data_IF_479550046324
#
_entry.id   IF_479550046324
#
_cell.length_a   1.000
_cell.length_b   1.000
_cell.length_c   1.000
_cell.angle_alpha   90.00
_cell.angle_beta   90.00
_cell.angle_gamma   90.00
#
_symmetry.space_group_name_H-M   'P 1'
#
loop_
_entity.id
_entity.type
_entity.pdbx_description
1 polymer ?
#
# COMPACT_ATOMS: atom_id res chain seq x y z
N UNK A 1 1.81 -31.90 6.61
CA UNK A 1 2.71 -31.07 5.68
C UNK A 1 3.47 -30.25 7.00
N UNK A 2 5.04 -30.10 6.60
CA UNK A 2 6.10 -28.92 6.94
C UNK A 2 6.31 -27.63 6.47
N UNK A 3 5.87 -26.93 7.17
CA UNK A 3 5.62 -25.17 6.99
C UNK A 3 7.16 -24.52 7.53
N UNK A 4 8.28 -24.51 6.78
CA UNK A 4 8.94 -23.94 7.29
C UNK A 4 9.01 -22.14 7.30
N UNK A 5 9.15 -21.93 8.82
CA UNK A 5 9.28 -20.38 8.96
C UNK A 5 10.43 -19.33 9.12
N UNK A 6 10.42 -18.36 9.15
CA UNK A 6 11.31 -17.74 10.07
C UNK A 6 10.75 -16.30 10.71
N UNK A 7 11.29 -16.42 12.07
CA UNK A 7 10.54 -15.40 12.64
C UNK A 7 11.61 -14.32 13.41
N UNK A 8 11.66 -13.28 13.25
CA UNK A 8 12.55 -11.89 13.48
C UNK A 8 12.12 -11.49 14.98
N UNK A 9 12.81 -11.55 16.14
CA UNK A 9 12.54 -10.80 17.17
C UNK A 9 13.81 -9.59 17.75
N UNK A 10 12.99 -9.52 18.89
CA UNK A 10 14.06 -8.52 20.00
C UNK A 10 15.02 -9.66 20.15
N UNK A 11 16.22 -9.16 20.30
CA UNK A 11 17.26 -10.30 21.20
C UNK A 11 17.27 -9.95 22.20
N UNK A 12 16.37 -10.75 23.47
CA UNK A 12 15.91 -10.22 24.92
C UNK A 12 15.50 -11.54 25.35
N UNK A 13 15.97 -12.10 26.62
CA UNK A 13 14.69 -13.19 27.41
C UNK A 13 13.61 -13.22 26.97
N UNK A 14 13.00 -14.42 26.37
CA UNK A 14 11.52 -14.80 26.35
C UNK A 14 10.81 -13.91 25.39
N UNK A 15 11.71 -13.40 24.40
CA UNK A 15 10.90 -12.83 23.13
C UNK A 15 10.56 -13.83 22.16
N UNK A 16 10.49 -15.33 22.08
CA UNK A 16 10.32 -16.09 21.55
C UNK A 16 8.45 -16.62 22.16
N UNK A 17 8.66 -16.52 23.34
CA UNK A 17 7.34 -17.02 24.41
C UNK A 17 6.15 -16.98 23.61
N UNK A 18 5.85 -15.40 23.03
CA UNK A 18 4.52 -15.06 22.55
C UNK A 18 4.03 -15.93 21.62
N UNK A 19 5.39 -16.25 20.58
CA UNK A 19 5.35 -17.10 19.26
C UNK A 19 4.95 -18.71 19.89
N UNK A 20 5.74 -18.88 20.60
CA UNK A 20 5.14 -20.22 21.24
C UNK A 20 4.00 -20.92 21.56
N UNK A 21 3.43 -19.70 22.36
CA UNK A 21 2.16 -19.93 22.88
C UNK A 21 0.88 -19.68 22.13
N UNK A 22 1.24 -18.87 20.94
CA UNK A 22 0.30 -18.71 19.53
C UNK A 22 0.43 -20.37 19.23
N UNK A 23 1.82 -21.15 18.74
CA UNK A 23 1.64 -22.27 18.53
C UNK A 23 0.97 -23.26 18.85
N UNK A 24 1.04 -23.10 20.95
CA UNK A 24 0.18 -24.06 21.24
C UNK A 24 -1.20 -23.81 20.90
N UNK A 25 -2.27 -22.66 20.85
CA UNK A 25 -3.13 -22.72 20.74
C UNK A 25 -3.95 -22.95 19.80
N UNK A 26 -2.40 -23.08 18.48
CA UNK A 26 -3.40 -23.77 16.96
C UNK A 26 -2.86 -25.69 17.73
N UNK A 27 -2.55 -26.14 18.50
CA UNK A 27 -2.00 -27.15 18.49
C UNK A 27 -1.30 -27.56 17.59
N UNK A 28 -0.11 -26.63 17.10
CA UNK A 28 0.64 -26.83 15.63
C UNK A 28 2.31 -27.12 16.52
N UNK A 29 2.55 -28.37 16.31
CA UNK A 29 3.78 -29.36 16.65
C UNK A 29 4.77 -28.32 16.28
N UNK A 30 6.37 -28.67 16.54
CA UNK A 30 7.52 -28.02 15.87
C UNK A 30 8.23 -29.35 15.70
N UNK A 31 8.60 -29.53 14.59
CA UNK A 31 9.65 -30.78 14.26
C UNK A 31 11.12 -30.05 13.98
N UNK A 32 11.12 -28.79 14.16
CA UNK A 32 12.98 -27.87 14.23
C UNK A 32 12.48 -26.76 14.25
N UNK A 33 13.69 -26.35 15.39
CA UNK A 33 13.92 -24.87 15.62
C UNK A 33 14.85 -24.11 15.50
N UNK A 34 15.85 -23.50 15.07
CA UNK A 34 17.40 -23.00 15.49
C UNK A 34 17.39 -21.50 15.31
N UNK A 35 17.92 -21.18 15.87
CA UNK A 35 18.64 -19.39 16.37
C UNK A 35 19.71 -19.28 15.85
N UNK A 36 20.30 -18.22 15.22
CA UNK A 36 21.22 -17.88 14.70
C UNK A 36 21.87 -16.69 15.45
N UNK A 37 22.91 -16.29 16.28
CA UNK A 37 23.55 -15.47 16.39
C UNK A 37 24.04 -13.99 15.50
N UNK A 38 23.81 -13.07 15.09
CA UNK A 38 23.79 -12.33 13.75
C UNK A 38 24.53 -10.99 14.26
N UNK A 39 24.89 -10.30 15.27
CA UNK A 39 25.57 -9.81 16.21
C UNK A 39 24.45 -8.09 15.75
N UNK A 40 23.45 -7.98 15.48
CA UNK A 40 22.49 -7.23 15.07
C UNK A 40 21.10 -7.38 16.56
N UNK A 41 20.50 -6.29 17.28
CA UNK A 41 19.55 -6.05 18.18
C UNK A 41 18.16 -7.44 18.09
N UNK A 42 18.30 -8.13 16.98
CA UNK A 42 17.27 -9.09 16.57
C UNK A 42 17.93 -10.28 16.10
N UNK A 43 17.20 -11.21 16.84
CA UNK A 43 17.05 -12.50 16.83
C UNK A 43 16.17 -13.59 15.79
N UNK A 44 16.88 -14.41 14.93
CA UNK A 44 15.77 -15.05 13.72
C UNK A 44 16.05 -16.18 14.20
N UNK A 45 14.81 -16.58 14.00
CA UNK A 45 14.25 -18.01 15.02
C UNK A 45 13.79 -18.58 13.60
N UNK A 46 14.51 -19.84 12.89
CA UNK A 46 14.31 -20.43 11.79
C UNK A 46 13.11 -21.67 12.70
N UNK A 47 11.88 -22.21 12.15
CA UNK A 47 11.27 -23.27 12.78
C UNK A 47 10.33 -24.25 11.36
N UNK A 48 10.48 -25.12 11.64
CA UNK A 48 9.66 -26.43 11.13
C UNK A 48 8.26 -26.94 11.63
N UNK A 49 7.08 -26.18 11.10
CA UNK A 49 5.96 -26.36 11.95
C UNK A 49 5.05 -27.07 11.25
N UNK A 50 4.43 -28.60 11.80
CA UNK A 50 3.80 -29.89 11.58
C UNK A 50 2.45 -29.08 11.29
N UNK A 51 2.02 -28.90 10.30
CA UNK A 51 0.88 -28.73 10.06
C UNK A 51 -0.16 -29.55 9.85
N UNK A 52 -1.43 -30.14 10.59
CA UNK A 52 -2.34 -31.42 9.82
C UNK A 52 -3.72 -30.23 9.85
N UNK A 53 -3.83 -29.38 9.75
CA UNK A 53 -4.98 -29.07 9.54
C UNK A 53 -4.80 -27.27 8.95
N UNK A 54 -4.68 -27.10 7.36
CA UNK A 54 -4.51 -26.39 6.67
C UNK A 54 -5.32 -24.95 6.89
N UNK A 55 -6.82 -25.10 6.78
CA UNK A 55 -7.57 -24.46 7.49
C UNK A 55 -7.25 -23.41 8.58
N UNK A 56 -6.11 -24.00 9.38
CA UNK A 56 -6.23 -23.17 10.19
C UNK A 56 -4.51 -22.11 10.56
N UNK A 57 -4.06 -22.80 9.16
CA UNK A 57 -2.45 -22.34 8.81
C UNK A 57 -3.14 -20.77 8.96
N UNK A 58 -3.72 -19.45 8.19
CA UNK A 58 -3.87 -18.23 8.18
C UNK A 58 -3.88 -17.85 8.94
N UNK A 59 -5.42 -18.26 9.88
CA UNK A 59 -5.40 -17.31 11.22
C UNK A 59 -3.85 -17.39 12.29
N UNK A 60 -3.22 -18.84 11.92
CA UNK A 60 -1.92 -18.97 12.87
C UNK A 60 -0.80 -17.54 12.36
N UNK A 61 -1.09 -17.42 11.20
CA UNK A 61 0.32 -16.27 10.58
C UNK A 61 -0.24 -15.26 10.76
N UNK A 62 -1.63 -14.90 10.68
CA UNK A 62 -2.18 -13.68 11.16
C UNK A 62 -1.46 -13.01 12.10
N UNK A 63 -2.06 -14.22 13.64
CA UNK A 63 -1.60 -14.34 14.66
C UNK A 63 0.07 -13.72 15.06
N UNK A 64 0.52 -14.50 14.22
CA UNK A 64 2.38 -14.42 14.74
C UNK A 64 2.65 -12.94 13.71
N UNK A 65 2.20 -12.81 12.78
CA UNK A 65 2.46 -11.54 11.92
C UNK A 65 1.87 -10.04 12.60
N UNK A 66 1.23 -10.26 14.10
CA UNK A 66 0.79 -9.20 14.70
C UNK A 66 1.98 -9.36 16.27
N UNK A 67 2.83 -10.54 16.39
CA UNK A 67 3.59 -9.93 17.44
C UNK A 67 5.45 -9.94 16.71
N UNK A 68 5.42 -10.11 15.69
CA UNK A 68 6.75 -10.32 14.91
C UNK A 68 6.93 -10.10 13.52
N UNK A 69 7.78 -10.06 12.90
CA UNK A 69 7.93 -10.03 11.62
C UNK A 69 8.34 -11.54 10.78
N UNK A 70 7.41 -12.01 9.72
CA UNK A 70 7.58 -13.23 9.65
C UNK A 70 7.56 -13.29 8.03
N UNK A 71 8.93 -14.79 8.20
CA UNK A 71 9.15 -14.92 6.22
C UNK A 71 8.81 -16.61 6.26
N UNK A 72 8.04 -16.77 5.33
CA UNK A 72 8.06 -18.21 4.39
C UNK A 72 8.81 -18.79 4.22
N UNK A 73 9.90 -19.43 4.30
CA UNK A 73 10.99 -20.08 3.92
C UNK A 73 10.64 -21.31 2.71
N UNK A 74 10.03 -22.15 2.88
CA UNK A 74 9.39 -23.23 2.12
C UNK A 74 7.95 -23.86 2.64
N UNK A 75 7.18 -24.71 1.66
CA UNK A 75 6.04 -25.20 1.65
C UNK A 75 5.77 -26.26 0.85
N UNK A 76 5.71 -27.62 1.37
CA UNK A 76 5.59 -28.28 0.65
C UNK A 76 4.27 -28.74 -0.03
N UNK A 77 3.74 -27.62 -1.39
CA UNK A 77 2.47 -28.11 -2.01
C UNK A 77 2.36 -29.08 -2.60
N UNK A 78 1.42 -29.63 -2.25
CA UNK A 78 1.00 -30.63 -2.74
C UNK A 78 0.15 -30.23 -4.00
N UNK A 79 -0.16 -29.89 -5.16
CA UNK A 79 -0.29 -29.47 -6.27
C UNK A 79 -2.04 -29.21 -6.52
N UNK A 80 -2.32 -28.99 -5.71
CA UNK A 80 -4.04 -28.31 -5.48
C UNK A 80 -4.31 -26.80 -4.67
N UNK A 81 -3.49 -26.57 -4.25
CA UNK A 81 -3.93 -25.21 -2.95
C UNK A 81 -3.03 -24.67 -2.79
N UNK A 82 -2.66 -23.59 -3.81
CA UNK A 82 -2.14 -22.66 -3.34
C UNK A 82 -2.55 -21.86 -2.44
N UNK A 83 -2.45 -22.38 -1.13
CA UNK A 83 -2.82 -21.81 0.41
C UNK A 83 -2.53 -20.34 0.02
N UNK A 84 -3.76 -19.66 -0.11
CA UNK A 84 -3.77 -18.26 0.20
C UNK A 84 -2.93 -17.28 0.37
N UNK A 85 -2.55 -17.80 2.25
CA UNK A 85 -2.11 -17.19 3.52
C UNK A 85 -0.32 -17.35 2.73
N UNK A 86 -0.05 -18.14 2.66
CA UNK A 86 1.55 -18.69 1.83
C UNK A 86 1.43 -17.22 0.83
N UNK A 87 0.98 -16.90 0.03
CA UNK A 87 0.52 -16.28 -1.20
C UNK A 87 1.02 -14.90 -0.69
N UNK A 88 -0.33 -14.42 0.54
CA UNK A 88 -0.54 -12.60 0.70
C UNK A 88 0.39 -12.29 1.50
N UNK A 89 0.80 -13.33 2.22
CA UNK A 89 2.08 -12.91 3.28
C UNK A 89 3.49 -12.98 2.43
N UNK A 90 3.82 -13.63 1.38
CA UNK A 90 4.69 -13.74 0.83
C UNK A 90 5.23 -12.26 0.18
N UNK A 91 3.75 -11.91 -0.78
CA UNK A 91 3.05 -10.57 -1.19
C UNK A 91 3.48 -9.43 -0.48
N UNK A 92 2.73 -9.37 1.15
CA UNK A 92 3.27 -8.24 1.90
C UNK A 92 5.09 -8.28 2.29
N UNK A 93 5.63 -9.47 2.41
CA UNK A 93 7.04 -9.38 2.97
C UNK A 93 7.93 -8.69 1.31
N UNK A 94 7.33 -9.00 0.19
CA UNK A 94 7.66 -7.98 -0.99
C UNK A 94 7.29 -7.06 -0.54
N UNK A 95 6.45 -6.56 -0.42
CA UNK A 95 5.29 -5.17 -0.46
C UNK A 95 6.82 -4.30 0.44
N UNK A 96 6.92 -4.81 1.87
CA UNK A 96 7.74 -4.47 2.86
C UNK A 96 9.14 -4.15 1.83
N UNK A 97 9.53 -5.04 1.47
CA UNK A 97 10.94 -4.73 0.48
C UNK A 97 11.02 -3.58 -0.27
N UNK A 98 10.04 -3.76 -1.42
CA UNK A 98 9.76 -2.97 -2.08
C UNK A 98 10.24 -1.57 -1.73
N UNK A 99 8.81 -1.01 -0.70
CA UNK A 99 8.47 0.36 -0.35
C UNK A 99 8.87 0.94 1.23
N UNK A 100 10.01 -0.14 0.96
CA UNK A 100 10.43 -0.01 2.80
C UNK A 100 9.43 0.40 4.10
N UNK A 101 8.54 -0.18 4.00
CA UNK A 101 7.34 -0.28 5.06
C UNK A 101 7.51 -0.21 6.76
N UNK A 102 7.53 0.20 7.57
CA UNK A 102 7.41 -0.78 8.71
C UNK A 102 6.51 -1.72 8.69
N UNK A 103 6.86 -2.56 10.12
CA UNK A 103 6.36 -3.36 10.65
C UNK A 103 4.71 -3.84 10.92
N UNK A 104 4.32 -2.35 10.67
CA UNK A 104 2.60 -2.15 11.37
C UNK A 104 2.01 -2.11 9.98
N UNK A 105 2.72 -1.01 8.96
CA UNK A 105 2.24 -1.18 7.46
C UNK A 105 2.42 -2.49 6.73
N UNK A 106 3.50 -3.35 7.16
CA UNK A 106 3.00 -4.55 6.23
C UNK A 106 2.27 -5.42 7.05
N UNK A 107 1.45 -5.38 7.90
CA UNK A 107 0.44 -6.03 8.64
C UNK A 107 -0.78 -5.24 7.97
N UNK A 108 -1.09 -4.18 7.67
CA UNK A 108 -2.15 -3.56 7.36
C UNK A 108 -1.87 -4.38 5.30
N UNK A 109 -0.65 -4.69 5.02
CA UNK A 109 -0.77 -4.68 3.32
C UNK A 109 -1.15 -6.18 3.49
N UNK A 110 -0.39 -7.02 4.76
CA UNK A 110 -1.38 -8.28 4.86
C UNK A 110 -3.05 -8.53 4.69
N UNK A 111 -3.18 -7.43 5.81
CA UNK A 111 -4.81 -7.54 5.65
C UNK A 111 -5.62 -7.39 4.57
N UNK A 112 -5.03 -6.22 3.54
CA UNK A 112 -5.97 -5.86 2.41
C UNK A 112 -5.54 -7.22 1.16
N UNK A 113 -4.67 -7.78 1.20
CA UNK A 113 -3.77 -8.45 0.71
C UNK A 113 -4.67 -9.82 0.60
N UNK A 114 -5.41 -10.52 1.71
CA UNK A 114 -6.06 -11.47 2.15
C UNK A 114 -7.69 -11.17 1.88
N UNK A 115 -8.32 -9.70 2.12
CA UNK A 115 -9.12 -9.04 1.83
C UNK A 115 -9.35 -9.06 0.30
N UNK A 116 -8.29 -8.52 -0.53
CA UNK A 116 -8.67 -8.21 -2.08
C UNK A 116 -8.60 -9.85 -2.52
N UNK A 117 -8.14 -10.82 -1.72
CA UNK A 117 -8.28 -12.29 -2.35
C UNK A 117 -9.38 -12.94 -2.23
N UNK A 118 -9.97 -12.22 -1.53
CA UNK A 118 -11.25 -12.83 -1.22
C UNK A 118 -12.41 -12.79 -2.48
N UNK A 119 -12.08 -11.26 -3.01
CA UNK A 119 -13.28 -10.32 -3.74
C UNK A 119 -12.77 -10.57 -5.32
N UNK A 120 -11.39 -11.12 -5.61
CA UNK A 120 -11.32 -11.90 -6.48
C UNK A 120 -11.46 -13.17 -7.14
N UNK A 121 -11.56 -13.69 -5.65
CA UNK A 121 -12.07 -14.91 -5.71
C UNK A 121 -13.69 -15.29 -6.35
N UNK A 122 -14.72 -14.16 -5.36
CA UNK A 122 -16.44 -13.95 -5.64
C UNK A 122 -16.23 -13.79 -6.82
N UNK A 123 -15.37 -13.03 -7.34
CA UNK A 123 -15.73 -12.33 -9.00
C UNK A 123 -14.89 -13.41 -9.55
N UNK A 124 -14.20 -14.51 -9.44
CA UNK A 124 -13.84 -15.63 -10.20
C UNK A 124 -12.66 -14.41 -11.47
N UNK A 125 -11.92 -13.98 -10.61
CA UNK A 125 -11.23 -13.09 -11.43
C UNK A 125 -9.51 -13.82 -11.09
N UNK A 126 -8.50 -13.47 -11.89
CA UNK A 126 -7.11 -14.22 -11.80
C UNK A 126 -6.74 -13.48 -10.67
N UNK A 127 -6.20 -13.72 -9.12
CA UNK A 127 -5.71 -13.40 -7.91
C UNK A 127 -3.83 -13.50 -8.44
N UNK A 128 -2.98 -14.36 -8.84
CA UNK A 128 -2.04 -14.06 -9.51
C UNK A 128 -1.79 -12.57 -10.22
N UNK A 129 -2.33 -12.67 -11.48
CA UNK A 129 -2.08 -11.47 -11.98
C UNK A 129 -2.61 -10.17 -11.54
N UNK A 130 -3.48 -9.97 -11.18
CA UNK A 130 -3.67 -8.67 -10.48
C UNK A 130 -3.02 -8.49 -9.20
N UNK A 131 -2.13 -9.70 -8.24
CA UNK A 131 -1.09 -9.10 -7.10
C UNK A 131 -0.20 -8.63 -8.12
N UNK A 132 0.50 -10.07 -9.11
CA UNK A 132 1.85 -9.07 -10.06
C UNK A 132 1.54 -7.58 -10.37
N UNK A 133 0.58 -6.70 -10.67
CA UNK A 133 0.39 -5.63 -10.81
C UNK A 133 0.12 -4.74 -9.95
N UNK A 134 0.10 -5.28 -8.66
CA UNK A 134 0.42 -3.80 -7.68
C UNK A 134 1.63 -4.31 -7.28
N UNK A 135 2.52 -4.94 -7.42
CA UNK A 135 3.64 -5.44 -7.40
C UNK A 135 4.66 -4.45 -8.34
N UNK A 136 4.46 -4.81 -9.82
CA UNK A 136 5.03 -3.71 -10.67
C UNK A 136 4.77 -2.67 -10.13
N UNK A 137 3.58 -1.90 -9.83
CA UNK A 137 3.43 -0.77 -9.97
C UNK A 137 4.12 0.38 -8.85
N UNK A 138 3.92 -0.87 -7.85
CA UNK A 138 4.80 -0.19 -6.41
C UNK A 138 6.10 -0.11 -6.79
N UNK A 139 6.91 -0.93 -7.48
CA UNK A 139 8.06 -0.77 -8.16
C UNK A 139 8.66 0.52 -9.15
N UNK A 140 7.81 0.70 -9.78
CA UNK A 140 6.98 1.69 -11.09
C UNK A 140 7.17 3.30 -10.16
N UNK A 141 6.48 3.00 -9.20
CA UNK A 141 6.50 4.26 -8.02
C UNK A 141 8.00 4.51 -7.06
N UNK A 142 8.25 3.59 -6.37
CA UNK A 142 9.39 3.71 -5.86
C UNK A 142 10.73 4.28 -6.47
N UNK A 143 10.47 3.50 -8.39
CA UNK A 143 11.85 4.38 -8.86
C UNK A 143 11.39 5.32 -9.75
N UNK A 144 10.22 6.11 -9.11
CA UNK A 144 10.34 7.71 -9.73
C UNK A 144 9.81 8.45 -8.44
N UNK A 145 10.19 8.37 -6.95
CA UNK A 145 10.09 8.73 -5.75
C UNK A 145 11.40 9.65 -5.14
N UNK A 146 11.23 10.72 -5.11
CA UNK A 146 12.16 11.35 -4.13
C UNK A 146 13.05 11.93 -5.28
N UNK A 147 14.35 12.12 -5.48
CA UNK A 147 15.02 12.56 -6.57
C UNK A 147 14.95 12.30 -7.77
N UNK A 148 14.35 11.10 -8.24
CA UNK A 148 14.39 10.57 -9.13
C UNK A 148 12.80 10.99 -9.95
N UNK A 149 12.20 11.81 -9.03
CA UNK A 149 10.62 11.85 -9.53
C UNK A 149 11.20 13.04 -10.41
N UNK A 150 10.40 12.98 -11.54
CA UNK A 150 10.62 14.01 -12.88
C UNK A 150 8.70 14.24 -13.52
N UNK A 151 8.26 15.07 -13.22
CA UNK A 151 7.53 15.77 -14.03
C UNK A 151 7.05 16.64 -15.10
N UNK A 152 6.85 16.29 -16.17
CA UNK A 152 6.65 17.27 -17.75
C UNK A 152 6.08 18.49 -16.96
N UNK A 153 6.23 19.77 -16.87
CA UNK A 153 5.50 21.07 -16.73
C UNK A 153 5.20 21.75 -18.04
N UNK A 154 3.85 21.78 -18.27
CA UNK A 154 3.72 23.14 -19.41
C UNK A 154 3.06 24.15 -18.62
N UNK A 155 3.73 25.55 -19.16
CA UNK A 155 2.67 26.97 -18.98
C UNK A 155 2.12 27.73 -19.87
N UNK A 156 1.12 28.01 -19.82
CA UNK A 156 0.60 29.16 -21.17
C UNK A 156 -0.17 30.37 -20.18
N UNK A 157 -0.01 31.29 -20.48
CA UNK A 157 -0.64 32.34 -20.76
C UNK A 157 -2.13 32.74 -21.47
N UNK A 158 -3.56 32.35 -20.85
CA UNK A 158 -4.54 32.36 -21.64
C UNK A 158 -5.11 33.88 -22.06
N UNK A 159 -4.95 34.67 -20.54
CA UNK A 159 -5.62 35.97 -20.69
C UNK A 159 -5.06 36.66 -19.73
N UNK A 160 -4.89 38.15 -19.97
CA UNK A 160 -4.30 38.93 -18.98
C UNK A 160 -4.88 38.38 -17.43
N UNK A 161 -3.52 38.38 -16.71
CA UNK A 161 -3.72 37.74 -15.44
C UNK A 161 -4.33 36.30 -15.32
N UNK A 162 -4.61 35.31 -16.13
CA UNK A 162 -4.46 34.17 -16.00
C UNK A 162 -3.43 32.96 -16.37
N UNK A 163 -3.46 32.54 -16.26
CA UNK A 163 -1.89 31.19 -16.41
C UNK A 163 -2.87 30.01 -16.24
N UNK A 164 -2.18 29.29 -16.94
CA UNK A 164 -2.37 27.28 -17.35
C UNK A 164 -0.83 26.83 -16.67
N UNK A 165 -0.93 26.15 -15.39
CA UNK A 165 -0.24 25.17 -15.07
C UNK A 165 -0.30 23.93 -15.64
N UNK A 166 0.09 23.13 -16.32
CA UNK A 166 -0.19 21.51 -16.53
C UNK A 166 0.64 20.76 -15.71
N UNK A 167 0.65 20.27 -14.73
CA UNK A 167 1.67 19.09 -14.34
C UNK A 167 0.99 17.61 -14.68
N UNK A 168 2.36 17.01 -15.38
CA UNK A 168 1.96 15.52 -15.94
C UNK A 168 3.43 14.77 -14.94
N UNK A 169 2.74 14.25 -13.78
CA UNK A 169 3.61 13.43 -12.96
C UNK A 169 4.14 11.57 -13.36
N UNK A 170 4.80 11.31 -13.33
CA UNK A 170 5.61 9.98 -13.94
C UNK A 170 4.23 8.99 -14.01
N UNK A 171 3.54 8.61 -13.51
CA UNK A 171 2.07 7.62 -13.63
C UNK A 171 0.75 8.21 -13.80
N UNK A 172 0.80 8.85 -14.55
CA UNK A 172 -0.19 10.29 -15.48
C UNK A 172 -0.95 10.59 -14.62
N UNK A 173 -2.26 11.18 -14.86
CA UNK A 173 -2.87 11.78 -13.93
C UNK A 173 -2.50 13.22 -13.92
N UNK A 174 -2.59 14.11 -14.61
CA UNK A 174 -2.44 15.26 -14.73
C UNK A 174 -3.21 16.15 -14.02
N UNK A 175 -2.50 17.10 -13.37
CA UNK A 175 -2.94 17.99 -12.45
C UNK A 175 -2.83 19.66 -13.22
N UNK A 176 -3.93 20.40 -13.29
CA UNK A 176 -3.89 21.28 -14.18
C UNK A 176 -4.52 22.55 -13.14
N UNK A 177 -3.58 23.76 -13.22
CA UNK A 177 -3.49 24.78 -12.42
C UNK A 177 -4.09 26.11 -12.94
N UNK A 178 -5.26 26.61 -12.62
CA UNK A 178 -5.40 27.78 -13.14
C UNK A 178 -4.84 29.10 -11.90
N UNK A 179 -4.22 30.07 -12.31
CA UNK A 179 -3.32 31.12 -11.73
C UNK A 179 -4.07 32.47 -11.95
N UNK A 180 -4.52 32.89 -10.94
CA UNK A 180 -5.23 34.16 -11.28
C UNK A 180 -5.17 35.21 -10.16
N UNK A 181 -4.61 35.99 -9.59
CA UNK A 181 -4.21 37.40 -8.37
C UNK A 181 -3.91 36.37 -7.58
N UNK A 182 -4.76 36.07 -6.39
CA UNK A 182 -4.74 35.61 -5.60
C UNK A 182 -5.23 34.22 -5.05
N UNK A 183 -6.01 33.48 -6.11
CA UNK A 183 -6.86 32.48 -6.38
C UNK A 183 -5.82 31.20 -7.13
N UNK A 184 -6.23 30.57 -6.74
CA UNK A 184 -5.14 28.68 -7.51
C UNK A 184 -7.01 27.61 -7.74
N UNK A 185 -7.28 27.80 -9.28
CA UNK A 185 -7.83 26.85 -9.31
C UNK A 185 -7.29 25.36 -9.90
N UNK A 186 -7.15 24.21 -9.13
CA UNK A 186 -6.74 23.24 -9.86
C UNK A 186 -8.13 22.25 -10.31
N UNK A 187 -7.65 21.53 -11.38
CA UNK A 187 -8.43 20.62 -12.35
C UNK A 187 -7.58 18.94 -11.67
N UNK A 188 -8.19 18.44 -10.85
CA UNK A 188 -7.80 16.81 -10.34
C UNK A 188 -6.66 17.36 -9.26
N UNK A 189 -5.82 16.83 -8.65
CA UNK A 189 -4.87 16.58 -7.84
C UNK A 189 -3.98 15.57 -7.73
N UNK A 190 -3.70 14.57 -8.60
CA UNK A 190 -2.31 13.28 -8.56
C UNK A 190 -2.66 12.34 -7.77
N UNK A 191 -1.39 11.86 -7.89
CA UNK A 191 -1.24 10.16 -6.67
C UNK A 191 -0.66 11.37 -5.00
N UNK A 192 -1.38 10.50 -4.09
CA UNK A 192 -0.95 10.45 -3.07
C UNK A 192 0.66 10.14 -2.94
N UNK A 193 1.08 9.17 -3.48
CA UNK A 193 2.13 8.88 -3.36
C UNK A 193 3.12 9.47 -3.83
N UNK A 194 2.99 10.58 -4.44
CA UNK A 194 3.98 11.64 -5.03
C UNK A 194 3.09 13.47 -4.31
N UNK A 195 2.75 13.02 -3.03
CA UNK A 195 2.55 14.20 -2.46
C UNK A 195 3.31 15.31 -2.00
N UNK A 196 4.52 14.76 -1.67
CA UNK A 196 5.65 15.57 -1.27
C UNK A 196 6.41 16.16 -1.95
N UNK A 197 6.56 15.36 -3.16
CA UNK A 197 7.28 15.86 -4.97
C UNK A 197 6.42 17.06 -5.30
N UNK A 198 5.51 16.60 -5.50
CA UNK A 198 4.37 17.76 -6.46
C UNK A 198 3.96 18.75 -5.19
N UNK A 199 3.89 18.91 -3.96
CA UNK A 199 4.21 20.01 -3.31
C UNK A 199 5.58 20.71 -3.41
N UNK A 200 6.78 20.48 -3.25
CA UNK A 200 7.83 20.85 -3.90
C UNK A 200 7.73 21.50 -5.13
N UNK A 201 7.07 21.03 -6.15
CA UNK A 201 7.11 21.54 -7.51
C UNK A 201 6.47 22.57 -7.51
N UNK A 202 5.06 22.72 -6.76
CA UNK A 202 4.26 23.40 -6.68
C UNK A 202 4.86 25.17 -6.13
N UNK A 203 5.40 24.88 -5.08
CA UNK A 203 6.14 25.68 -4.53
C UNK A 203 7.23 26.42 -5.21
N UNK A 204 7.83 25.79 -6.00
CA UNK A 204 9.02 26.22 -7.31
C UNK A 204 8.69 26.97 -8.75
N UNK A 205 6.98 26.22 -9.15
CA UNK A 205 6.30 26.52 -9.84
C UNK A 205 5.68 27.63 -9.67
N UNK A 206 5.07 28.48 -8.65
CA UNK A 206 4.00 29.23 -7.82
C UNK A 206 4.47 30.34 -7.24
N UNK A 207 4.71 31.67 -7.39
CA UNK A 207 5.09 32.35 -6.17
C UNK A 207 3.86 32.09 -5.10
N UNK A 208 4.24 33.01 -3.82
CA UNK A 208 3.65 32.32 -2.82
C UNK A 208 2.72 31.69 -2.55
N UNK A 209 3.09 30.54 -3.27
CA UNK A 209 1.84 28.95 -2.99
C UNK A 209 1.32 28.94 -2.14
N UNK A 210 2.11 29.14 -0.64
CA UNK A 210 1.72 28.37 0.71
C UNK A 210 0.82 29.41 1.07
N UNK A 211 0.43 30.81 0.86
CA UNK A 211 -0.33 31.69 1.16
C UNK A 211 -1.72 31.83 0.17
N UNK A 212 -1.58 31.67 -0.98
CA UNK A 212 -2.23 31.62 -2.21
C UNK A 212 -3.46 30.82 -1.43
N UNK A 213 -4.93 31.08 -1.89
CA UNK A 213 -6.30 30.49 -1.66
C UNK A 213 -6.02 29.30 -3.03
N UNK A 214 -6.48 28.40 -2.74
CA UNK A 214 -6.34 26.86 -3.16
C UNK A 214 -7.61 26.76 -3.22
N UNK A 215 -8.49 26.13 -4.41
CA UNK A 215 -9.58 25.49 -5.00
C UNK A 215 -9.28 24.02 -5.55
N UNK A 216 -10.28 23.24 -5.42
CA UNK A 216 -10.05 22.09 -6.27
C UNK A 216 -11.40 21.64 -7.19
N UNK A 217 -11.43 21.48 -8.16
CA UNK A 217 -12.46 20.47 -9.42
C UNK A 217 -11.98 19.23 -9.07
N UNK A 218 -12.46 18.06 -8.13
CA UNK A 218 -12.19 16.51 -8.64
C UNK A 218 -13.68 16.36 -10.05
N UNK A 219 -12.38 15.67 -11.12
CA UNK A 219 -13.42 15.41 -12.20
C UNK A 219 -14.00 13.91 -11.50
N UNK A 220 -13.45 13.01 -11.70
CA UNK A 220 -13.83 11.57 -10.46
C UNK A 220 -13.20 11.17 -9.66
N UNK A 221 -13.99 10.22 -8.99
CA UNK A 221 -12.96 9.41 -7.67
C UNK A 221 -12.01 8.82 -7.64
N UNK A 222 -11.18 8.33 -8.57
CA UNK A 222 -10.21 8.08 -8.63
C UNK A 222 -8.67 8.55 -7.73
N UNK A 223 -8.03 7.32 -7.21
CA UNK A 223 -7.46 7.30 -6.43
C UNK A 223 -5.89 8.58 -7.20
N UNK A 224 -5.76 8.30 -8.17
CA UNK A 224 -4.65 9.32 -9.03
C UNK A 224 -5.60 10.79 -9.40
N UNK A 225 -6.49 11.01 -8.64
CA UNK A 225 -7.42 12.53 -9.03
C UNK A 225 -7.04 13.05 -8.03
N UNK A 226 -7.19 12.59 -6.46
CA UNK A 226 -7.69 12.90 -5.41
C UNK A 226 -6.48 13.08 -4.27
N UNK A 227 -5.55 12.88 -4.56
CA UNK A 227 -4.11 12.71 -3.95
C UNK A 227 -3.42 13.79 -2.81
N UNK A 228 -4.23 15.05 -2.90
CA UNK A 228 -3.89 16.27 -2.94
C UNK A 228 -5.27 16.72 -1.79
N UNK A 229 -6.29 15.98 -2.06
CA UNK A 229 -7.36 16.90 -1.48
C UNK A 229 -7.30 17.54 0.33
N UNK A 230 -6.34 17.30 1.32
CA UNK A 230 -6.50 17.94 2.22
C UNK A 230 -5.50 19.35 1.79
N UNK A 231 -4.99 19.78 0.62
CA UNK A 231 -4.53 21.00 1.00
C UNK A 231 -5.43 22.26 0.42
N UNK A 232 -6.87 21.90 -0.01
CA UNK A 232 -7.71 22.62 -0.50
C UNK A 232 -8.78 23.70 0.55
N UNK A 233 -8.78 24.61 0.23
CA UNK A 233 -9.72 25.56 1.70
C UNK A 233 -10.88 25.36 0.71
N UNK A 234 -11.37 24.74 -0.45
CA UNK A 234 -12.92 24.10 -1.22
C UNK A 234 -12.34 23.41 -2.01
N UNK A 235 -13.31 22.21 -2.14
CA UNK A 235 -13.52 20.89 -3.13
C UNK A 235 -15.03 20.78 -3.62
N UNK A 236 -14.75 21.27 -5.09
CA UNK A 236 -15.45 21.11 -5.82
C UNK A 236 -15.99 20.03 -6.86
N UNK A 237 -16.70 18.81 -6.55
CA UNK A 237 -17.15 17.93 -7.24
C UNK A 237 -18.57 17.35 -8.04
N UNK A 238 -18.50 16.28 -8.80
CA UNK A 238 -19.96 16.04 -8.92
C UNK A 238 -20.79 15.05 -7.60
N UNK A 239 -21.83 15.12 -7.53
CA UNK A 239 -23.09 14.55 -7.03
C UNK A 239 -22.45 12.89 -6.72
N UNK A 240 -22.35 12.74 -7.52
CA UNK A 240 -21.77 11.04 -8.08
C UNK A 240 -20.16 10.14 -7.51
N UNK A 241 -19.31 11.73 -7.87
CA UNK A 241 -17.82 11.26 -7.65
C UNK A 241 -18.17 11.65 -5.93
N UNK A 242 -18.74 12.64 -5.31
CA UNK A 242 -19.01 12.70 -3.90
C UNK A 242 -19.55 11.20 -3.15
N UNK A 243 -20.65 10.46 -3.68
CA UNK A 243 -21.09 9.37 -3.45
C UNK A 243 -20.26 8.26 -3.33
N UNK A 244 -19.39 8.52 -4.34
CA UNK A 244 -18.19 7.35 -4.43
C UNK A 244 -16.95 7.35 -3.26
N UNK A 245 -16.73 8.48 -2.96
CA UNK A 245 -15.97 9.07 -1.41
C UNK A 245 -16.69 9.01 -0.22
N UNK A 246 -17.71 8.74 -0.13
CA UNK A 246 -18.63 8.70 0.70
C UNK A 246 -18.79 7.41 1.26
N UNK A 247 -18.92 6.46 -0.08
CA UNK A 247 -19.62 4.96 -0.23
C UNK A 247 -17.96 4.32 0.06
N UNK A 248 -16.92 4.74 -0.38
CA UNK A 248 -15.22 4.17 -0.02
C UNK A 248 -15.37 4.13 2.05
N UNK A 249 -15.36 5.61 2.47
CA UNK A 249 -15.18 6.25 3.70
C UNK A 249 -16.09 4.89 4.71
N UNK A 250 -17.32 4.75 4.22
CA UNK A 250 -18.46 4.10 4.92
C UNK A 250 -18.22 2.47 4.56
N UNK A 251 -17.21 1.71 3.78
CA UNK A 251 -17.00 0.93 3.59
C UNK A 251 -17.29 0.27 2.99
N UNK A 252 -18.33 0.52 2.18
CA UNK A 252 -19.46 0.25 0.77
C UNK A 252 -18.66 0.04 -0.39
N UNK A 253 -19.67 -1.30 -0.99
CA UNK A 253 -19.10 -0.77 -2.32
C UNK A 253 -18.94 0.24 -2.62
N UNK A 254 -18.44 0.60 -3.89
CA UNK A 254 -18.23 1.91 -4.79
C UNK A 254 -18.08 1.40 -6.32
N UNK A 255 -18.09 2.41 -7.13
CA UNK A 255 -17.78 2.27 -8.62
C UNK A 255 -16.44 1.66 -8.84
N UNK A 256 -15.39 1.78 -7.97
CA UNK A 256 -13.97 0.85 -8.22
C UNK A 256 -13.90 -0.16 -8.09
N UNK A 257 -14.92 -0.71 -7.28
CA UNK A 257 -15.06 -2.07 -6.91
C UNK A 257 -15.91 -3.11 -7.89
N UNK A 258 -16.50 -2.60 -8.54
CA UNK A 258 -17.57 -2.86 -9.55
C UNK A 258 -16.75 -3.32 -10.76
N UNK A 259 -15.65 -2.31 -11.52
CA UNK A 259 -14.78 -2.48 -12.42
C UNK A 259 -13.51 -2.81 -11.65
#
# INVERSE_FOLDING_TARGET
QILMIVVTLEDKPGAVLPVLETLCRYRVNISYISSQENGTPYQHFKMGLLIENTGEIKGLIEEISRICEIRILDYEVTDRLLDGTVFYVTFANTMRAILHLSQEKTNEVLIYANQLMQILDEQKKPPLQTFDYIRRFARFVRDRKGERFHASVYSQDLAAGLRLLAIAPPCGSNTYVLEHGEELLFVDCGFACYREEMLALLEARIPDFARRRKRAWITHADVDHAGLLSLFDAVYMSGSCYENFAAERRGEPNFREQN
#
